data_IF_798375212914
#
_entry.id   IF_798375212914
#
_cell.length_a   1.000
_cell.length_b   1.000
_cell.length_c   1.000
_cell.angle_alpha   90.00
_cell.angle_beta   90.00
_cell.angle_gamma   90.00
#
_symmetry.space_group_name_H-M   'P 1'
#
loop_
_entity.id
_entity.type
_entity.pdbx_description
1 polymer ?
#
# COMPACT_ATOMS: atom_id res chain seq x y z
N UNK A 1 15.50 14.45 0.62
CA UNK A 1 16.80 13.67 1.00
C UNK A 1 16.17 13.23 2.45
N UNK A 2 15.36 14.32 3.41
CA UNK A 2 15.20 13.64 5.02
C UNK A 2 14.33 12.40 4.49
N UNK A 3 12.94 12.39 3.96
CA UNK A 3 11.84 11.63 3.85
C UNK A 3 12.17 10.65 3.14
N UNK A 4 13.20 10.91 2.42
CA UNK A 4 13.04 9.44 1.55
C UNK A 4 14.08 8.60 2.25
N UNK A 5 15.15 9.14 3.74
CA UNK A 5 16.06 8.45 3.87
C UNK A 5 15.16 7.51 4.93
N UNK A 6 14.03 8.33 5.34
CA UNK A 6 13.41 7.61 6.32
C UNK A 6 12.48 6.12 6.12
N UNK A 7 12.00 6.98 4.85
CA UNK A 7 11.41 5.80 4.04
C UNK A 7 11.51 4.38 3.37
N UNK A 8 13.28 4.89 3.53
CA UNK A 8 13.95 3.77 2.93
C UNK A 8 14.29 2.57 3.45
N UNK A 9 14.40 2.85 5.54
CA UNK A 9 14.59 2.04 6.65
C UNK A 9 13.49 1.25 6.41
N UNK A 10 11.92 1.37 6.16
CA UNK A 10 10.92 0.65 6.27
C UNK A 10 10.96 -0.95 5.28
N UNK A 11 11.60 -1.22 4.40
CA UNK A 11 11.98 -2.13 3.59
C UNK A 11 10.59 -1.79 2.73
N UNK A 12 10.11 -1.15 2.10
CA UNK A 12 8.87 -1.16 1.79
C UNK A 12 8.47 -1.83 0.58
N UNK A 13 6.82 -2.73 0.68
CA UNK A 13 6.80 -3.28 -1.27
C UNK A 13 6.12 -2.45 -1.66
N UNK A 14 5.88 -2.74 -2.96
CA UNK A 14 5.34 -1.97 -4.13
C UNK A 14 4.20 -2.13 -4.52
N UNK A 15 3.23 -2.66 -3.74
CA UNK A 15 1.83 -2.33 -3.98
C UNK A 15 1.20 -1.85 -2.55
N UNK A 16 -0.04 -1.52 -2.90
CA UNK A 16 -0.93 -0.97 -1.45
C UNK A 16 -1.42 -1.66 -0.76
N UNK A 17 -1.65 -2.65 -1.58
CA UNK A 17 -2.24 -4.11 -0.78
C UNK A 17 -1.13 -4.63 0.28
N UNK A 18 -0.03 -4.84 -0.39
CA UNK A 18 1.40 -5.48 0.57
C UNK A 18 1.73 -4.30 1.78
N UNK A 19 1.73 -2.89 0.82
CA UNK A 19 2.35 -2.34 2.16
C UNK A 19 0.79 -2.15 3.32
N UNK A 20 -0.01 -2.48 2.82
CA UNK A 20 -1.05 -2.32 4.28
C UNK A 20 -1.00 -3.56 5.19
N UNK A 21 -0.37 -5.21 4.40
CA UNK A 21 -0.17 -5.83 5.15
C UNK A 21 0.77 -5.34 5.91
N UNK A 22 2.30 -4.91 5.64
CA UNK A 22 3.74 -4.51 6.46
C UNK A 22 3.55 -3.62 7.22
N UNK A 23 2.56 -2.40 7.21
CA UNK A 23 2.22 -1.70 7.97
C UNK A 23 1.26 -2.12 9.25
N UNK A 24 0.22 -2.77 9.09
CA UNK A 24 0.17 -3.40 9.54
C UNK A 24 0.46 -4.71 10.54
N UNK A 25 1.42 -5.11 9.82
CA UNK A 25 2.19 -5.95 10.89
C UNK A 25 3.66 -5.56 11.80
N UNK A 26 4.19 -4.44 11.25
CA UNK A 26 4.54 -3.29 11.83
C UNK A 26 4.08 -2.72 13.10
N UNK A 27 2.70 -2.77 13.10
CA UNK A 27 2.20 -1.83 14.48
C UNK A 27 1.48 -3.06 15.17
N UNK A 28 1.90 -4.20 14.76
CA UNK A 28 0.83 -5.49 15.75
C UNK A 28 -0.38 -5.20 15.67
N UNK A 29 -1.11 -4.72 15.02
CA UNK A 29 -2.60 -5.34 14.62
C UNK A 29 -3.11 -6.40 13.78
N UNK A 30 -4.01 -6.79 13.65
CA UNK A 30 -4.73 -8.09 13.54
C UNK A 30 -5.96 -7.45 12.42
N UNK A 31 -5.56 -8.01 11.46
CA UNK A 31 -7.11 -7.81 10.06
C UNK A 31 -8.17 -7.27 10.94
N UNK A 32 -8.42 -7.70 12.32
CA UNK A 32 -9.67 -7.65 13.23
C UNK A 32 -9.73 -6.18 13.60
N UNK A 33 -8.47 -5.81 13.98
CA UNK A 33 -8.30 -4.38 14.68
C UNK A 33 -8.62 -3.68 13.74
N UNK A 34 -7.73 -3.59 12.31
CA UNK A 34 -8.53 -2.55 11.20
C UNK A 34 -9.96 -2.76 10.69
N UNK A 35 -10.49 -3.88 10.49
CA UNK A 35 -11.90 -3.90 10.51
C UNK A 35 -12.56 -3.59 11.39
N UNK A 36 -12.61 -3.53 12.99
CA UNK A 36 -13.30 -2.99 13.34
C UNK A 36 -13.40 -1.43 13.79
N UNK A 37 -12.37 -0.97 13.79
CA UNK A 37 -12.04 0.88 13.62
C UNK A 37 -12.44 1.58 12.51
N UNK A 38 -12.55 0.64 11.25
CA UNK A 38 -13.16 1.54 10.56
C UNK A 38 -14.62 0.68 9.82
N UNK A 39 -14.86 0.23 10.77
CA UNK A 39 -16.47 -0.27 10.71
C UNK A 39 -16.75 -1.45 9.21
N UNK A 40 -15.61 -2.00 8.42
CA UNK A 40 -15.83 -3.09 7.33
C UNK A 40 -15.57 -4.54 7.85
N UNK A 41 -15.60 -5.35 6.86
CA UNK A 41 -15.80 -6.54 7.11
C UNK A 41 -14.25 -7.05 7.18
N UNK A 42 -13.64 -7.97 8.07
CA UNK A 42 -12.45 -8.37 8.12
C UNK A 42 -12.08 -9.00 6.68
N UNK A 43 -12.79 -9.66 6.25
CA UNK A 43 -12.56 -10.39 5.00
C UNK A 43 -12.31 -9.38 3.57
N UNK A 44 -12.28 -8.36 3.71
CA UNK A 44 -12.20 -6.82 2.42
C UNK A 44 -10.75 -6.64 2.92
N UNK A 45 -10.51 -6.84 4.52
CA UNK A 45 -9.06 -6.33 4.43
C UNK A 45 -8.40 -7.51 3.82
N UNK A 46 -8.74 -8.90 4.08
CA UNK A 46 -7.95 -9.90 4.25
C UNK A 46 -7.69 -9.81 2.27
N UNK A 47 -8.70 -8.93 1.51
CA UNK A 47 -8.66 -9.12 0.10
C UNK A 47 -7.98 -7.79 -0.57
N UNK A 48 -8.10 -7.15 -0.03
CA UNK A 48 -6.70 -5.70 -0.10
C UNK A 48 -5.64 -6.27 0.31
N UNK A 49 -5.13 -7.01 1.23
CA UNK A 49 -3.36 -7.16 1.40
C UNK A 49 -3.64 -8.02 0.19
N UNK A 50 -3.78 -8.75 0.22
CA UNK A 50 -3.38 -10.02 -0.92
C UNK A 50 -3.51 -9.19 -2.51
N UNK A 51 -4.43 -8.17 -2.40
CA UNK A 51 -4.03 -7.97 -4.04
C UNK A 51 -5.66 -8.55 -4.58
N UNK A 52 -6.34 -8.99 -3.84
CA UNK A 52 -7.75 -9.62 -4.70
C UNK A 52 -9.10 -8.42 -5.18
N UNK A 53 -8.88 -7.42 -4.16
CA UNK A 53 -9.74 -6.11 -4.39
C UNK A 53 -8.44 -4.69 -4.04
N UNK A 54 -9.14 -3.76 -4.80
CA UNK A 54 -8.05 -2.38 -4.57
C UNK A 54 -8.41 -2.13 -3.31
N UNK A 55 -7.46 -1.37 -2.25
CA UNK A 55 -7.34 -1.03 -1.24
C UNK A 55 -8.20 0.28 -1.15
N UNK A 56 -9.30 0.16 -0.42
CA UNK A 56 -9.89 1.81 -0.19
C UNK A 56 -9.13 2.82 0.31
N UNK A 57 -9.78 3.73 -0.26
CA UNK A 57 -9.05 5.21 0.11
C UNK A 57 -9.02 5.37 1.89
N UNK A 58 -10.18 4.66 2.35
CA UNK A 58 -10.58 4.94 3.52
C UNK A 58 -9.60 3.95 4.49
N UNK A 59 -9.51 3.02 4.20
CA UNK A 59 -8.64 2.22 4.87
C UNK A 59 -6.99 2.40 4.64
N UNK A 60 -6.50 2.67 3.38
CA UNK A 60 -5.74 3.56 3.42
C UNK A 60 -4.71 5.13 4.15
N UNK A 61 -5.56 5.67 4.46
CA UNK A 61 -5.50 7.08 5.06
C UNK A 61 -5.41 6.48 6.12
N UNK A 62 -6.55 5.71 6.97
CA UNK A 62 -6.33 5.57 8.46
C UNK A 62 -5.18 4.43 8.84
N UNK A 63 -4.63 3.81 7.86
CA UNK A 63 -3.38 2.97 8.46
C UNK A 63 -2.56 4.07 8.39
N UNK A 64 -2.05 4.67 7.15
CA UNK A 64 -1.31 5.82 6.93
C UNK A 64 -1.09 6.83 8.40
N UNK A 65 -2.19 6.87 9.03
CA UNK A 65 -2.09 7.55 10.32
C UNK A 65 -1.76 7.22 11.16
N UNK A 66 -2.06 5.72 11.58
CA UNK A 66 -1.28 4.93 12.53
C UNK A 66 -0.40 4.70 12.23
N UNK A 67 0.51 4.76 11.13
CA UNK A 67 1.63 4.56 10.88
C UNK A 67 2.83 5.94 11.10
N UNK A 68 1.46 7.00 10.56
CA UNK A 68 2.32 8.58 11.04
C UNK A 68 2.60 8.79 12.22
N UNK A 69 1.34 8.54 13.01
CA UNK A 69 1.68 8.82 14.53
C UNK A 69 2.83 8.11 15.04
N UNK A 70 2.32 6.56 15.16
CA UNK A 70 2.99 5.19 15.43
C UNK A 70 4.34 5.08 15.71
N UNK A 71 5.04 5.81 14.28
CA UNK A 71 6.26 6.29 14.25
C UNK A 71 6.96 7.42 14.85
N UNK A 72 5.92 8.62 15.01
CA UNK A 72 6.49 9.72 15.78
C UNK A 72 7.17 10.48 14.38
N UNK A 73 6.56 9.86 12.73
CA UNK A 73 6.95 10.91 11.56
C UNK A 73 6.55 12.71 11.84
N UNK A 74 5.59 12.97 12.34
CA UNK A 74 5.10 14.39 13.39
C UNK A 74 5.88 15.40 13.57
N UNK A 75 7.18 14.43 13.68
CA UNK A 75 8.69 15.23 14.29
C UNK A 75 9.65 15.85 13.11
N UNK A 76 9.29 14.88 12.01
CA UNK A 76 10.06 15.37 10.92
C UNK A 76 9.40 15.62 9.62
N UNK A 77 8.37 15.67 9.39
CA UNK A 77 7.73 15.83 7.81
C UNK A 77 5.76 16.48 8.66
N UNK A 78 5.23 16.29 7.45
CA UNK A 78 3.87 16.61 7.47
C UNK A 78 3.02 15.33 6.92
N UNK A 79 1.87 14.76 7.83
CA UNK A 79 1.36 13.62 6.83
C UNK A 79 1.04 13.98 5.56
N UNK A 80 1.40 14.97 5.00
CA UNK A 80 0.91 15.33 3.38
C UNK A 80 2.11 14.89 2.81
N UNK A 81 3.17 15.28 3.34
CA UNK A 81 4.58 14.79 2.62
C UNK A 81 5.07 13.63 2.82
N UNK A 82 4.82 12.80 3.61
CA UNK A 82 4.61 11.56 4.29
C UNK A 82 3.79 10.47 3.43
N UNK A 83 2.59 10.89 3.06
CA UNK A 83 1.51 10.61 2.19
C UNK A 83 1.90 9.90 1.06
N UNK A 84 2.83 11.24 0.65
CA UNK A 84 2.77 11.92 -1.22
C UNK A 84 4.22 10.98 -1.35
N UNK A 85 4.97 10.68 -0.41
CA UNK A 85 6.38 10.15 -0.74
C UNK A 85 5.98 9.02 -0.95
N UNK A 86 5.33 8.22 0.13
CA UNK A 86 5.03 7.11 -0.26
C UNK A 86 4.27 6.29 -1.23
N UNK A 87 3.16 7.31 -1.57
CA UNK A 87 2.39 7.26 -3.25
C UNK A 87 3.47 6.69 -3.79
N UNK A 88 4.09 7.91 -4.23
CA UNK A 88 5.45 7.74 -4.98
C UNK A 88 6.21 6.75 -5.07
N UNK A 89 6.49 6.14 -4.12
CA UNK A 89 7.49 4.92 -4.21
C UNK A 89 6.67 3.17 -4.77
N UNK A 90 5.94 3.66 -4.52
CA UNK A 90 4.49 2.30 -4.61
C UNK A 90 3.91 2.89 -6.35
N UNK A 91 3.74 3.80 -6.85
CA UNK A 91 3.49 4.03 -8.09
C UNK A 91 4.97 3.60 -9.34
N UNK A 92 5.88 3.67 -8.52
CA UNK A 92 6.70 3.13 -9.75
C UNK A 92 6.59 1.72 -10.38
N UNK A 93 5.87 1.17 -9.58
CA UNK A 93 5.69 -1.13 -10.38
C UNK A 93 4.46 -0.48 -10.83
N UNK A 94 2.95 0.11 -10.07
CA UNK A 94 1.55 0.00 -11.08
C UNK A 94 1.55 0.29 -12.47
N UNK A 95 2.52 1.48 -13.00
CA UNK A 95 2.54 1.03 -14.57
C UNK A 95 3.38 0.32 -15.37
N UNK A 96 4.56 -0.67 -14.56
CA UNK A 96 5.17 -1.97 -15.05
C UNK A 96 4.18 -2.72 -15.27
N UNK A 97 3.44 -3.48 -14.00
CA UNK A 97 2.62 -4.39 -14.17
C UNK A 97 1.39 -4.48 -15.01
N UNK A 98 0.86 -2.83 -15.13
CA UNK A 98 -0.06 -2.27 -16.60
C UNK A 98 0.25 -2.94 -17.88
N UNK A 99 1.49 -2.29 -18.02
CA UNK A 99 2.60 -2.24 -19.14
C UNK A 99 2.82 -3.90 -19.34
N UNK A 100 3.34 -4.38 -19.07
CA UNK A 100 3.77 -6.04 -18.56
C UNK A 100 1.89 -6.78 -18.93
N UNK A 101 1.15 -6.33 -18.66
CA UNK A 101 -0.02 -7.85 -18.81
C UNK A 101 -0.43 -6.91 -19.84
N UNK A 102 -0.34 -5.83 -20.77
CA UNK A 102 -1.09 -5.52 -21.88
C UNK A 102 -0.26 -6.26 -22.65
N UNK A 103 1.06 -6.37 -22.23
CA UNK A 103 2.24 -7.00 -23.39
C UNK A 103 1.64 -8.62 -23.58
N UNK A 104 1.20 -9.13 -22.49
CA UNK A 104 0.89 -10.71 -22.11
C UNK A 104 -0.20 -10.80 -22.93
N UNK A 105 -1.01 -10.02 -23.15
CA UNK A 105 -2.62 -9.91 -23.69
C UNK A 105 -2.14 -9.92 -25.10
N UNK A 106 -1.01 -9.22 -25.00
CA UNK A 106 -0.65 -9.35 -26.85
C UNK A 106 -0.17 -10.30 -27.46
N UNK A 107 0.58 -11.38 -26.62
CA UNK A 107 1.46 -12.42 -26.67
C UNK A 107 0.19 -13.33 -27.52
N UNK A 108 -0.32 -13.12 -26.37
CA UNK A 108 -1.92 -14.05 -26.65
C UNK A 108 -2.83 -14.25 -27.83
N UNK A 109 -2.75 -13.14 -28.29
CA UNK A 109 -3.80 -12.72 -29.51
C UNK A 109 -2.95 -12.90 -31.00
N UNK A 110 -1.81 -12.91 -30.37
CA UNK A 110 -0.73 -12.87 -31.68
C UNK A 110 -0.33 -14.52 -31.96
N UNK A 111 -0.81 -15.07 -31.26
CA UNK A 111 -0.46 -16.88 -31.27
C UNK A 111 -1.87 -18.09 -32.21
N UNK A 112 -2.44 -17.18 -32.52
CA UNK A 112 -3.41 -18.08 -33.50
C UNK A 112 -3.04 -17.72 -34.97
N UNK A 113 -2.17 -19.04 -35.33
CA UNK A 113 -2.25 -18.89 -37.48
C UNK A 113 -2.57 -20.55 -36.89
#
# INVERSE_FOLDING_TARGET
MKSEGILLNLLLPRTKGACLAHFRTLLELTQTDISNEIGINRSSISKMENGDINVSEHVWFHVLKLVYYGLEFEQYISFIEFRHSLEIFIKEDEGRLLEWSEKKLSWQQGTSI
#
